data_IF_541258364226
#
_entry.id   IF_541258364226
#
_cell.length_a   1.000
_cell.length_b   1.000
_cell.length_c   1.000
_cell.angle_alpha   90.00
_cell.angle_beta   90.00
_cell.angle_gamma   90.00
#
_symmetry.space_group_name_H-M   'P 1'
#
loop_
_entity.id
_entity.type
_entity.pdbx_description
1 polymer ?
#
# COMPACT_ATOMS: atom_id res chain seq x y z
N UNK A 1 -1.68 44.72 -13.63
CA UNK A 1 -0.72 43.26 -13.41
C UNK A 1 0.40 43.54 -13.44
N UNK A 2 0.86 43.06 -12.81
CA UNK A 2 2.29 43.13 -13.12
C UNK A 2 3.52 42.17 -14.23
N UNK A 3 4.20 42.54 -14.76
CA UNK A 3 4.62 41.36 -15.90
C UNK A 3 5.12 40.18 -15.77
N UNK A 4 5.12 39.86 -13.99
CA UNK A 4 5.68 38.47 -13.37
C UNK A 4 4.33 37.60 -12.93
N UNK A 5 3.38 38.17 -13.30
CA UNK A 5 2.31 37.56 -12.71
C UNK A 5 1.67 37.10 -14.11
N UNK A 6 1.76 37.73 -14.97
CA UNK A 6 0.77 37.39 -16.53
C UNK A 6 2.28 36.17 -16.89
N UNK A 7 3.63 36.19 -17.30
CA UNK A 7 4.47 34.97 -17.11
C UNK A 7 4.40 33.96 -16.70
N UNK A 8 3.71 34.39 -15.26
CA UNK A 8 3.60 32.50 -14.42
C UNK A 8 2.30 32.00 -14.90
N UNK A 9 1.49 33.15 -14.91
CA UNK A 9 0.23 32.73 -15.66
C UNK A 9 0.47 31.70 -17.28
N UNK A 10 0.89 32.28 -18.04
CA UNK A 10 1.71 31.89 -19.03
C UNK A 10 2.16 30.36 -19.15
N UNK A 11 3.18 30.42 -17.85
CA UNK A 11 3.20 29.18 -17.53
C UNK A 11 2.62 28.19 -16.93
N UNK A 12 1.72 28.37 -16.50
CA UNK A 12 0.93 27.02 -15.95
C UNK A 12 -0.04 27.10 -16.86
N UNK A 13 -0.67 28.08 -17.58
CA UNK A 13 -1.24 26.97 -19.36
C UNK A 13 -0.93 26.33 -19.63
N UNK A 14 0.40 26.79 -20.14
CA UNK A 14 1.25 25.81 -20.69
C UNK A 14 1.35 24.65 -20.20
N UNK A 15 1.51 24.41 -19.01
CA UNK A 15 1.87 22.96 -18.28
C UNK A 15 0.57 22.52 -18.15
N UNK A 16 -0.20 22.76 -18.15
CA UNK A 16 -1.84 22.39 -17.47
C UNK A 16 -2.18 21.63 -19.31
N UNK A 17 -1.87 22.37 -20.32
CA UNK A 17 -2.33 21.65 -21.51
C UNK A 17 -1.09 20.79 -22.03
N UNK A 18 0.41 20.48 -21.38
CA UNK A 18 0.72 19.56 -21.51
C UNK A 18 0.47 18.28 -20.45
N UNK A 19 0.44 18.65 -19.09
CA UNK A 19 -0.40 17.76 -18.26
C UNK A 19 -1.77 17.00 -19.04
N UNK A 20 -2.82 17.42 -19.31
CA UNK A 20 -3.92 17.07 -20.37
C UNK A 20 -3.56 16.18 -21.30
N UNK A 21 -2.70 16.59 -21.95
CA UNK A 21 -2.09 15.47 -23.59
C UNK A 21 -1.64 14.08 -22.53
N UNK A 22 -0.48 14.48 -21.63
CA UNK A 22 0.03 13.43 -20.83
C UNK A 22 -0.71 11.87 -20.49
N UNK A 23 -2.05 12.84 -20.12
CA UNK A 23 -2.91 12.11 -18.90
C UNK A 23 -3.81 11.67 -19.49
N UNK A 24 -4.14 12.17 -20.70
CA UNK A 24 -5.51 11.82 -22.11
C UNK A 24 -6.84 12.74 -20.96
N UNK A 25 -6.92 13.98 -20.45
CA UNK A 25 -7.59 14.63 -20.19
C UNK A 25 -8.66 15.59 -20.72
N UNK A 26 -9.62 15.42 -20.95
CA UNK A 26 -11.06 16.64 -21.95
C UNK A 26 -12.05 16.36 -20.13
N UNK A 27 -12.88 17.71 -20.65
CA UNK A 27 -13.49 18.25 -19.64
C UNK A 27 -15.00 18.70 -20.32
N UNK A 28 -15.93 18.05 -20.09
CA UNK A 28 -17.18 18.09 -20.67
C UNK A 28 -17.80 19.83 -21.24
N UNK A 29 -17.27 20.95 -20.67
CA UNK A 29 -17.22 22.44 -20.96
C UNK A 29 -16.07 23.36 -20.67
N UNK A 30 -16.04 24.60 -21.30
CA UNK A 30 -15.15 25.71 -20.75
C UNK A 30 -15.34 25.89 -19.38
N UNK A 31 -16.38 26.15 -18.41
CA UNK A 31 -16.07 26.27 -17.54
C UNK A 31 -15.55 25.26 -16.15
N UNK A 32 -15.87 23.82 -16.90
CA UNK A 32 -15.08 22.82 -15.72
C UNK A 32 -13.89 22.75 -16.35
N UNK A 33 -13.34 23.20 -17.55
CA UNK A 33 -12.08 23.26 -17.89
C UNK A 33 -11.18 24.52 -17.14
N UNK A 34 -11.93 25.62 -16.77
CA UNK A 34 -11.03 26.96 -16.14
C UNK A 34 -11.68 26.53 -14.49
N UNK A 35 -12.32 25.51 -14.28
CA UNK A 35 -12.40 25.31 -12.68
C UNK A 35 -11.01 24.61 -12.50
N UNK A 36 -10.93 23.18 -12.96
CA UNK A 36 -10.06 22.18 -13.00
C UNK A 36 -8.37 22.69 -13.70
N UNK A 37 -8.21 23.83 -14.52
CA UNK A 37 -7.48 24.66 -14.52
C UNK A 37 -6.92 25.55 -13.07
N UNK A 38 -8.43 26.46 -12.49
CA UNK A 38 -7.56 26.64 -11.57
C UNK A 38 -6.81 25.76 -9.94
N UNK A 39 -7.73 24.26 -9.94
CA UNK A 39 -6.98 23.50 -9.32
C UNK A 39 -5.91 23.11 -9.39
N UNK A 40 -5.56 22.71 -10.91
CA UNK A 40 -4.02 22.21 -11.09
C UNK A 40 -3.26 23.32 -10.85
N UNK A 41 -3.34 24.58 -11.06
CA UNK A 41 -2.47 26.09 -11.56
C UNK A 41 -1.80 26.26 -9.66
N UNK A 42 -2.93 26.11 -8.45
CA UNK A 42 -2.77 26.34 -7.13
C UNK A 42 -1.89 24.59 -6.81
N UNK A 43 -1.85 23.66 -7.52
CA UNK A 43 -1.37 22.42 -6.92
C UNK A 43 0.13 22.81 -7.53
N UNK A 44 0.08 23.03 -8.87
CA UNK A 44 1.47 23.43 -9.28
C UNK A 44 2.37 24.06 -8.49
N UNK A 45 2.02 25.22 -8.21
CA UNK A 45 2.76 26.32 -7.37
C UNK A 45 3.38 25.91 -6.55
N UNK A 46 1.78 25.28 -5.30
CA UNK A 46 2.05 24.05 -4.08
C UNK A 46 3.39 23.17 -4.20
N UNK A 47 3.12 22.14 -5.27
CA UNK A 47 4.31 21.55 -5.56
C UNK A 47 6.03 21.94 -6.04
N UNK A 48 5.49 23.20 -6.83
CA UNK A 48 6.98 23.44 -6.69
C UNK A 48 7.95 24.93 -5.83
N UNK A 49 6.73 25.15 -4.83
CA UNK A 49 7.37 25.07 -3.45
C UNK A 49 7.59 24.35 -2.83
N UNK A 50 7.18 23.26 -2.88
CA UNK A 50 7.47 21.72 -1.54
C UNK A 50 8.90 21.65 -2.11
N UNK A 51 9.24 21.65 -3.63
CA UNK A 51 10.37 20.52 -4.07
C UNK A 51 11.52 21.40 -4.02
N UNK A 52 11.57 23.16 -3.88
CA UNK A 52 12.30 24.47 -3.80
C UNK A 52 12.70 24.11 -2.83
N UNK A 53 11.90 23.93 -1.62
CA UNK A 53 12.30 24.60 0.03
C UNK A 53 13.63 23.08 0.37
N UNK A 54 13.38 21.80 -0.12
CA UNK A 54 14.15 20.84 -0.12
C UNK A 54 13.93 20.43 1.47
N UNK A 55 13.22 20.38 2.44
CA UNK A 55 13.17 19.95 3.54
C UNK A 55 13.02 18.54 4.18
N UNK A 56 12.70 18.06 2.68
CA UNK A 56 11.68 17.02 2.99
C UNK A 56 12.82 15.92 2.21
N UNK A 57 12.74 14.24 2.32
CA UNK A 57 13.21 13.02 1.83
C UNK A 57 12.32 12.53 1.03
N UNK A 58 11.47 13.35 0.00
CA UNK A 58 10.83 12.80 -0.85
C UNK A 58 10.15 14.16 -1.76
N UNK A 59 9.58 13.91 -2.92
CA UNK A 59 8.96 14.82 -3.70
C UNK A 59 7.37 14.86 -3.87
N UNK A 60 6.98 16.06 -4.37
CA UNK A 60 5.64 16.04 -4.77
C UNK A 60 5.98 16.14 -6.09
N UNK A 61 4.71 15.41 -6.97
CA UNK A 61 4.68 15.87 -8.89
C UNK A 61 3.41 15.85 -9.29
N UNK A 62 3.40 16.18 -10.24
CA UNK A 62 2.03 16.43 -11.02
C UNK A 62 1.73 15.11 -11.66
N UNK A 63 0.58 14.44 -11.23
CA UNK A 63 0.09 12.99 -11.52
C UNK A 63 -1.46 12.96 -11.91
N UNK A 64 -1.83 11.93 -12.61
CA UNK A 64 -3.40 12.19 -12.81
C UNK A 64 -4.60 12.53 -12.27
N UNK A 65 -3.90 12.80 -11.17
CA UNK A 65 -5.02 13.72 -9.67
C UNK A 65 -4.94 15.45 -9.71
N UNK A 66 -3.88 15.39 -10.76
CA UNK A 66 -3.53 17.01 -10.27
C UNK A 66 -4.41 18.01 -10.57
N UNK A 67 -6.13 17.45 -11.30
CA UNK A 67 -6.90 18.56 -11.32
C UNK A 67 -8.34 18.08 -10.55
N UNK A 68 -7.80 17.69 -9.22
CA UNK A 68 -8.73 17.51 -7.93
C UNK A 68 -8.62 18.14 -6.87
N UNK A 69 -9.42 18.62 -5.99
CA UNK A 69 -9.19 18.84 -4.88
C UNK A 69 -9.12 18.06 -3.93
N UNK A 70 -8.07 18.11 -2.59
CA UNK A 70 -8.08 16.85 -1.99
C UNK A 70 -9.76 15.85 -1.53
N UNK A 71 -10.73 16.81 -1.27
CA UNK A 71 -11.91 16.47 -0.95
C UNK A 71 -12.81 15.63 -1.72
N UNK A 72 -12.17 15.74 -3.27
CA UNK A 72 -12.57 15.07 -4.84
C UNK A 72 -11.93 14.12 -4.74
N UNK A 73 -10.64 13.93 -4.38
CA UNK A 73 -9.66 12.57 -4.66
C UNK A 73 -9.91 11.69 -3.31
N UNK A 74 -10.27 12.34 -2.14
CA UNK A 74 -10.98 11.07 -1.01
C UNK A 74 -11.70 10.95 -1.04
N UNK A 75 -12.81 11.39 -1.63
CA UNK A 75 -14.34 11.19 -2.12
C UNK A 75 -14.61 10.11 -2.87
N UNK A 76 -13.34 10.35 -3.94
CA UNK A 76 -13.30 9.20 -5.51
C UNK A 76 -12.66 7.92 -4.98
N UNK A 77 -11.72 8.42 -4.29
CA UNK A 77 -10.32 7.00 -4.46
C UNK A 77 -10.29 6.77 -3.11
N UNK A 78 -10.27 7.39 -2.10
CA UNK A 78 -10.23 6.60 -0.65
C UNK A 78 -11.17 5.56 -0.65
N UNK A 79 -10.65 4.47 0.31
CA UNK A 79 -11.32 3.60 0.48
C UNK A 79 -12.48 3.09 1.34
N UNK A 80 -12.64 4.49 1.98
CA UNK A 80 -13.41 4.78 3.49
C UNK A 80 -14.48 5.65 3.51
N UNK A 81 -15.52 4.57 3.54
CA UNK A 81 -16.60 5.00 4.43
C UNK A 81 -16.09 4.16 5.57
N UNK A 82 -14.73 4.01 6.10
CA UNK A 82 -14.45 3.20 7.31
C UNK A 82 -14.77 3.86 8.84
N UNK A 83 -15.38 5.30 8.52
CA UNK A 83 -16.00 5.93 9.84
C UNK A 83 -16.89 5.57 10.80
N UNK A 84 -17.08 3.94 10.74
CA UNK A 84 -17.97 3.41 11.64
C UNK A 84 -17.87 2.02 12.44
N UNK A 85 -16.50 1.74 12.38
CA UNK A 85 -16.18 0.07 12.87
C UNK A 85 -14.67 -0.15 13.01
N UNK A 86 -13.90 0.65 13.57
CA UNK A 86 -12.77 0.31 14.10
C UNK A 86 -12.86 0.92 15.47
N UNK A 87 -13.90 0.90 15.81
CA UNK A 87 -14.07 1.34 17.77
C UNK A 87 -14.95 -0.05 17.87
N UNK A 88 -14.91 -1.29 17.11
CA UNK A 88 -15.57 -2.61 18.04
C UNK A 88 -14.61 -3.20 18.22
N UNK A 89 -13.62 -3.13 18.56
CA UNK A 89 -12.22 -4.48 18.68
C UNK A 89 -12.08 -4.38 20.68
N UNK A 90 -13.18 -3.96 21.11
CA UNK A 90 -13.01 -3.87 22.28
C UNK A 90 -14.15 -4.60 23.27
N UNK A 91 -15.11 -6.17 22.61
CA UNK A 91 -15.93 -6.71 23.25
C UNK A 91 -15.08 -8.73 22.36
N UNK A 92 -13.94 -8.69 22.79
CA UNK A 92 -13.51 -10.36 22.57
C UNK A 92 -13.20 -10.50 24.10
N UNK A 93 -14.11 -11.44 25.17
CA UNK A 93 -13.91 -11.89 26.34
C UNK A 93 -12.82 -12.84 26.38
N UNK A 94 -11.48 -12.52 27.20
CA UNK A 94 -10.04 -13.25 26.90
C UNK A 94 -10.73 -14.61 27.60
N UNK A 95 -11.87 -14.89 28.11
CA UNK A 95 -11.49 -16.21 29.37
C UNK A 95 -12.09 -17.40 27.88
N UNK A 96 -11.21 -18.31 28.22
CA UNK A 96 -11.41 -19.79 27.51
C UNK A 96 -10.39 -19.77 26.09
N UNK A 97 -9.11 -19.53 26.63
CA UNK A 97 -8.20 -20.51 25.42
C UNK A 97 -7.28 -21.74 25.96
N UNK A 98 -7.55 -22.71 26.29
CA UNK A 98 -6.36 -23.85 27.18
C UNK A 98 -4.74 -23.07 26.67
N UNK A 99 -4.01 -23.09 28.01
CA UNK A 99 -2.53 -22.55 27.61
C UNK A 99 -2.18 -24.41 27.19
N UNK A 100 -1.21 -24.52 26.03
CA UNK A 100 -0.58 -25.69 25.96
C UNK A 100 1.11 -25.36 26.04
N UNK A 101 1.19 -26.38 27.42
CA UNK A 101 2.96 -26.32 27.47
C UNK A 101 3.59 -26.85 26.66
N UNK A 102 4.65 -26.06 26.17
CA UNK A 102 5.91 -26.13 25.63
C UNK A 102 6.78 -27.04 25.60
N UNK A 103 7.50 -28.01 25.50
CA UNK A 103 8.54 -28.84 26.00
C UNK A 103 9.81 -27.82 26.55
N UNK A 104 10.49 -28.10 27.72
CA UNK A 104 11.53 -27.42 28.45
C UNK A 104 12.48 -27.88 27.38
N UNK A 105 13.20 -26.84 26.82
CA UNK A 105 15.31 -27.44 26.13
C UNK A 105 15.94 -27.41 27.22
N UNK A 106 16.83 -28.52 27.93
CA UNK A 106 17.59 -28.70 28.43
C UNK A 106 19.16 -27.80 27.99
N UNK A 107 19.62 -26.69 29.04
CA UNK A 107 20.88 -26.07 28.70
C UNK A 107 21.86 -26.86 27.87
N UNK A 108 22.56 -26.30 27.37
CA UNK A 108 23.58 -26.21 26.45
C UNK A 108 24.77 -26.05 27.72
N UNK A 109 26.16 -27.21 27.60
CA UNK A 109 27.19 -26.96 28.64
C UNK A 109 28.16 -26.18 27.67
N UNK A 110 28.57 -24.93 28.45
CA UNK A 110 29.33 -24.14 27.72
C UNK A 110 31.01 -24.62 27.52
N UNK A 111 31.88 -24.69 26.90
CA UNK A 111 33.24 -25.38 26.04
C UNK A 111 33.61 -23.42 25.79
N UNK A 112 34.51 -23.38 26.62
CA UNK A 112 35.45 -22.63 26.32
C UNK A 112 36.84 -22.40 25.02
N UNK A 113 36.48 -21.40 24.38
CA UNK A 113 37.98 -21.78 23.06
C UNK A 113 39.30 -21.55 23.34
N UNK A 114 40.29 -22.22 22.73
CA UNK A 114 41.47 -21.01 23.28
C UNK A 114 41.74 -20.13 22.66
N UNK A 115 42.79 -19.26 23.11
CA UNK A 115 43.34 -18.07 22.26
C UNK A 115 44.63 -18.11 21.04
N UNK A 116 43.75 -17.04 20.73
CA UNK A 116 44.59 -17.02 19.59
C UNK A 116 45.35 -15.72 19.16
N UNK A 117 46.59 -15.63 18.70
CA UNK A 117 47.31 -14.18 18.64
C UNK A 117 46.96 -13.12 18.28
N UNK A 118 47.43 -11.47 17.93
CA UNK A 118 47.01 -10.92 17.63
C UNK A 118 47.20 -10.65 15.99
N UNK A 119 46.19 -10.08 15.43
CA UNK A 119 46.20 -9.54 13.75
C UNK A 119 46.35 -7.87 14.16
N UNK A 120 47.50 -7.25 12.35
CA UNK A 120 47.39 -5.80 12.35
C UNK A 120 45.97 -5.14 12.68
N UNK A 121 45.99 -3.55 12.78
CA UNK A 121 44.99 -2.91 12.50
C UNK A 121 43.94 -2.65 11.16
N UNK A 122 43.12 -2.79 11.41
CA UNK A 122 42.14 -2.12 9.73
C UNK A 122 41.38 -1.23 10.58
N UNK A 123 40.93 -0.59 9.64
CA UNK A 123 40.37 0.79 9.88
C UNK A 123 38.42 0.63 9.81
N UNK A 124 38.28 1.61 10.56
CA UNK A 124 37.10 1.55 11.10
C UNK A 124 36.03 2.07 10.02
N UNK A 125 35.37 1.24 10.02
CA UNK A 125 34.02 1.40 9.55
C UNK A 125 32.70 1.59 10.70
N UNK A 126 31.74 1.76 10.80
CA UNK A 126 30.63 2.07 12.30
C UNK A 126 30.28 0.94 11.98
N UNK A 127 29.68 0.13 12.97
CA UNK A 127 29.13 -0.33 13.45
C UNK A 127 27.57 -1.09 13.20
N UNK A 128 27.41 -1.22 12.11
CA UNK A 128 25.87 -2.39 11.46
C UNK A 128 25.49 -3.04 12.63
N UNK A 129 24.23 -2.68 13.52
CA UNK A 129 23.79 -3.26 14.24
C UNK A 129 23.74 -4.81 13.53
N UNK A 130 23.68 -5.93 14.18
CA UNK A 130 23.95 -7.57 13.62
C UNK A 130 22.00 -7.53 13.56
N UNK A 131 22.08 -8.44 12.33
CA UNK A 131 20.77 -9.09 11.93
C UNK A 131 20.37 -9.79 12.82
N UNK A 132 18.59 -9.18 14.13
CA UNK A 132 17.83 -10.49 14.26
C UNK A 132 17.72 -11.70 13.31
N UNK A 133 18.34 -12.77 13.81
CA UNK A 133 19.13 -13.83 13.12
C UNK A 133 17.51 -14.78 12.58
N UNK A 134 17.66 -14.79 11.58
CA UNK A 134 16.59 -15.26 10.54
C UNK A 134 15.63 -14.30 9.66
N UNK A 135 15.92 -12.81 10.04
CA UNK A 135 15.06 -12.17 8.82
C UNK A 135 16.58 -11.74 7.84
N UNK A 136 16.11 -11.96 6.60
CA UNK A 136 16.98 -10.36 5.72
C UNK A 136 16.89 -9.24 5.69
N UNK A 137 18.13 -8.55 5.49
CA UNK A 137 17.77 -7.17 5.52
C UNK A 137 17.19 -6.21 4.63
N UNK A 138 16.72 -6.79 3.53
CA UNK A 138 16.23 -6.62 2.22
C UNK A 138 15.19 -7.69 2.01
N UNK A 139 13.94 -7.12 1.15
CA UNK A 139 13.51 -7.98 0.77
C UNK A 139 12.42 -7.30 -0.68
N UNK A 140 12.43 -7.79 -1.73
CA UNK A 140 11.65 -6.88 -2.76
C UNK A 140 11.07 -8.40 -3.80
N UNK A 141 10.10 -8.52 -3.34
CA UNK A 141 8.88 -9.76 -4.49
C UNK A 141 8.72 -9.71 -4.94
N UNK A 142 9.15 -7.97 -6.04
CA UNK A 142 9.27 -7.77 -7.41
C UNK A 142 9.96 -8.51 -8.10
N UNK A 143 11.59 -8.73 -7.22
CA UNK A 143 12.67 -9.31 -8.27
C UNK A 143 12.62 -11.00 -7.71
N UNK A 144 11.59 -11.20 -6.86
CA UNK A 144 11.39 -12.64 -6.70
C UNK A 144 10.18 -12.91 -7.95
N UNK A 145 9.89 -11.97 -8.75
CA UNK A 145 8.76 -12.77 -10.07
C UNK A 145 7.29 -12.90 -9.10
N UNK A 146 7.03 -12.24 -7.85
CA UNK A 146 5.97 -12.49 -6.58
C UNK A 146 4.52 -11.36 -6.49
N UNK A 147 5.19 -10.33 -7.62
CA UNK A 147 4.29 -9.24 -7.61
C UNK A 147 3.95 -9.11 -9.35
N UNK A 148 2.63 -8.93 -9.60
CA UNK A 148 1.72 -8.45 -10.91
C UNK A 148 2.49 -7.22 -11.17
N UNK A 149 1.70 -6.67 -12.49
CA UNK A 149 1.76 -5.24 -12.75
C UNK A 149 1.04 -4.58 -11.88
N UNK A 150 1.54 -3.10 -11.78
CA UNK A 150 0.39 -2.07 -11.03
C UNK A 150 -0.78 -2.08 -11.72
N UNK A 151 -1.98 -2.29 -11.14
CA UNK A 151 -3.37 -1.79 -11.36
C UNK A 151 -3.46 -0.67 -11.49
N UNK A 152 -4.76 -0.37 -11.52
CA UNK A 152 -5.44 1.30 -11.80
C UNK A 152 -6.89 0.94 -11.13
N UNK A 153 -7.56 1.05 -9.77
CA UNK A 153 -8.45 1.38 -9.39
C UNK A 153 -9.77 2.30 -9.73
N UNK A 154 -9.49 3.47 -10.14
CA UNK A 154 -9.69 4.44 -10.87
C UNK A 154 -10.64 4.25 -12.32
N UNK A 155 -10.08 3.49 -13.23
CA UNK A 155 -10.46 3.53 -14.54
C UNK A 155 -11.09 1.92 -14.62
N UNK A 156 -12.26 2.45 -15.64
CA UNK A 156 -12.71 3.58 -16.35
C UNK A 156 -13.84 4.48 -15.88
N UNK A 157 -14.12 4.28 -14.47
CA UNK A 157 -14.87 5.09 -13.26
C UNK A 157 -14.15 4.69 -11.99
N UNK A 158 -14.28 6.57 -11.01
CA UNK A 158 -14.07 6.33 -9.45
C UNK A 158 -14.67 5.07 -8.68
N UNK A 159 -13.85 4.26 -7.89
CA UNK A 159 -13.82 3.39 -7.29
C UNK A 159 -13.17 3.06 -6.00
N UNK A 160 -13.63 3.09 -4.84
CA UNK A 160 -12.77 3.09 -3.36
C UNK A 160 -12.77 1.51 -3.60
N UNK A 161 -11.93 0.92 -4.29
CA UNK A 161 -11.42 -0.77 -4.49
C UNK A 161 -10.39 -0.85 -4.08
N UNK A 162 -9.62 -0.11 -3.33
CA UNK A 162 -8.39 -0.51 -3.08
C UNK A 162 -8.09 -1.43 -1.88
N UNK A 163 -9.16 -2.25 -1.45
CA UNK A 163 -9.48 -3.40 -0.70
C UNK A 163 -9.26 -4.51 -1.33
N UNK A 164 -9.67 -4.54 -2.69
CA UNK A 164 -9.82 -5.71 -3.37
C UNK A 164 -8.14 -5.49 -4.01
N UNK A 165 -7.38 -5.16 -4.68
CA UNK A 165 -6.88 -4.46 -5.24
C UNK A 165 -5.73 -5.26 -4.12
N UNK A 166 -5.44 -5.13 -2.99
CA UNK A 166 -4.70 -4.83 -2.20
C UNK A 166 -4.72 -6.62 -1.75
N UNK A 167 -6.03 -7.56 -1.31
CA UNK A 167 -6.48 -8.60 -1.23
C UNK A 167 -5.83 -9.15 -1.92
N UNK A 168 -6.05 -9.20 -3.36
CA UNK A 168 -5.87 -9.78 -4.54
C UNK A 168 -4.38 -9.65 -4.72
N UNK A 169 -3.61 -8.45 -4.72
CA UNK A 169 -2.19 -8.68 -5.05
C UNK A 169 -1.35 -9.63 -3.47
N UNK A 170 -2.04 -10.25 -3.00
CA UNK A 170 -1.06 -10.69 -1.73
C UNK A 170 -1.18 -12.31 -2.16
N UNK A 171 -2.68 -12.59 -2.60
CA UNK A 171 -2.55 -14.26 -3.29
C UNK A 171 -1.87 -14.05 -4.29
N UNK A 172 -2.07 -13.21 -5.28
CA UNK A 172 -0.93 -13.35 -6.74
C UNK A 172 0.61 -13.78 -6.53
N UNK A 173 0.92 -13.10 -5.02
CA UNK A 173 2.19 -13.49 -4.82
C UNK A 173 2.44 -14.49 -3.64
N UNK A 174 1.30 -15.24 -2.85
CA UNK A 174 1.34 -15.86 -2.39
C UNK A 174 1.62 -17.29 -3.18
N UNK A 175 0.84 -17.33 -4.26
CA UNK A 175 0.45 -18.42 -5.04
C UNK A 175 1.99 -18.65 -5.97
N UNK A 176 2.45 -17.56 -6.12
CA UNK A 176 3.64 -17.95 -7.18
C UNK A 176 4.68 -18.42 -5.86
N UNK A 177 4.63 -17.78 -4.83
CA UNK A 177 6.17 -18.21 -3.54
C UNK A 177 5.87 -19.83 -3.17
N UNK A 178 4.47 -20.09 -2.64
CA UNK A 178 4.45 -21.32 -1.72
C UNK A 178 4.06 -22.45 -2.70
N UNK A 179 3.62 -21.93 -4.13
CA UNK A 179 2.56 -23.16 -4.82
C UNK A 179 3.61 -23.33 -6.35
N UNK A 180 4.65 -22.69 -6.44
CA UNK A 180 5.33 -22.13 -7.87
C UNK A 180 4.38 -22.12 -8.68
N UNK A 181 3.53 -21.58 -8.52
CA UNK A 181 2.34 -21.29 -10.20
C UNK A 181 3.12 -20.60 -11.08
N UNK A 182 2.74 -20.09 -12.08
CA UNK A 182 2.41 -18.78 -12.70
C UNK A 182 1.93 -17.49 -11.96
N UNK A 183 2.59 -16.71 -12.24
CA UNK A 183 2.07 -15.15 -11.46
C UNK A 183 1.35 -14.33 -12.36
N UNK A 184 0.15 -14.06 -11.97
CA UNK A 184 -1.30 -14.09 -12.67
C UNK A 184 -2.39 -13.37 -11.95
N UNK A 185 -2.14 -12.26 -12.67
CA UNK A 185 -3.58 -11.03 -12.04
C UNK A 185 -4.84 -11.86 -12.24
N UNK A 186 -5.44 -11.69 -10.48
CA UNK A 186 -6.73 -12.43 -10.34
C UNK A 186 -7.77 -11.07 -10.16
N UNK A 187 -8.96 -11.37 -10.07
CA UNK A 187 -10.11 -10.35 -10.49
C UNK A 187 -10.50 -9.82 -9.01
N UNK A 188 -9.83 -8.16 -9.24
CA UNK A 188 -10.65 -7.55 -7.90
C UNK A 188 -11.91 -7.07 -7.99
N UNK A 189 -12.44 -7.25 -9.49
CA UNK A 189 -14.00 -6.76 -9.69
C UNK A 189 -14.92 -8.09 -8.95
N UNK A 190 -14.34 -9.37 -9.07
CA UNK A 190 -15.12 -10.58 -8.68
C UNK A 190 -15.29 -10.23 -7.53
N UNK A 191 -14.37 -9.78 -6.58
CA UNK A 191 -14.29 -9.34 -4.75
C UNK A 191 -15.41 -8.30 -4.68
N UNK A 192 -15.24 -7.13 -5.80
CA UNK A 192 -16.03 -5.96 -6.12
C UNK A 192 -17.77 -6.30 -5.92
N UNK A 193 -17.89 -7.38 -6.93
CA UNK A 193 -19.19 -7.64 -7.10
C UNK A 193 -19.79 -8.85 -6.29
N UNK A 194 -19.13 -10.23 -5.98
CA UNK A 194 -19.68 -10.94 -5.08
C UNK A 194 -19.37 -11.32 -3.60
N UNK A 195 -18.30 -10.30 -3.26
CA UNK A 195 -18.14 -10.05 -1.85
C UNK A 195 -19.52 -9.90 -0.92
N UNK A 196 -20.32 -10.18 -0.71
CA UNK A 196 -21.39 -9.10 -0.31
C UNK A 196 -21.22 -9.01 1.36
N UNK A 197 -19.98 -9.07 1.67
CA UNK A 197 -19.60 -8.62 3.36
C UNK A 197 -19.16 -7.29 3.26
N UNK A 198 -19.08 -7.04 1.92
CA UNK A 198 -18.18 -5.60 1.64
C UNK A 198 -19.02 -5.22 0.87
N UNK A 199 -18.74 -3.24 0.11
CA UNK A 199 -19.53 -2.24 -0.10
C UNK A 199 -18.96 -2.09 -1.46
N UNK A 200 -18.27 -3.14 -2.47
CA UNK A 200 -18.12 -2.65 -3.50
C UNK A 200 -16.77 -1.77 -3.38
N UNK A 201 -17.50 -0.39 -4.67
CA UNK A 201 -16.55 0.75 -4.50
C UNK A 201 -16.73 1.78 -3.09
N UNK A 202 -17.82 1.30 -2.34
CA UNK A 202 -17.89 2.18 -1.25
C UNK A 202 -17.01 1.46 0.26
N UNK A 203 -15.63 1.09 -0.32
CA UNK A 203 -15.01 0.48 1.01
C UNK A 203 -15.18 -0.87 1.01
N UNK A 204 -14.31 -1.11 1.80
CA UNK A 204 -13.98 -2.83 2.19
C UNK A 204 -13.32 -3.29 2.90
N UNK A 205 -12.84 -4.47 3.90
CA UNK A 205 -12.28 -4.99 4.55
C UNK A 205 -11.43 -6.35 3.93
N UNK A 206 -10.09 -5.94 4.38
CA UNK A 206 -9.11 -7.32 4.20
C UNK A 206 -9.38 -8.68 4.45
N UNK A 207 -10.18 -8.57 5.64
CA UNK A 207 -10.42 -9.84 6.52
C UNK A 207 -12.12 -10.76 5.70
N UNK A 208 -12.52 -9.92 5.65
CA UNK A 208 -14.00 -9.82 5.00
C UNK A 208 -13.67 -10.77 3.27
N UNK A 209 -12.88 -10.07 2.67
CA UNK A 209 -12.12 -10.21 1.15
C UNK A 209 -11.16 -11.45 1.56
N UNK A 210 -10.81 -11.72 2.23
CA UNK A 210 -10.03 -13.13 2.45
C UNK A 210 -10.64 -14.32 3.08
N UNK A 211 -12.35 -14.16 3.57
CA UNK A 211 -12.88 -15.31 3.55
C UNK A 211 -13.89 -15.66 2.48
N UNK A 212 -14.10 -14.59 1.97
CA UNK A 212 -14.98 -15.00 0.37
C UNK A 212 -13.75 -15.78 -0.27
N UNK A 213 -12.51 -15.43 -0.57
CA UNK A 213 -11.34 -16.16 -1.58
C UNK A 213 -11.44 -17.82 -0.47
N UNK A 214 -11.74 -17.37 0.72
CA UNK A 214 -11.50 -18.88 1.36
C UNK A 214 -12.42 -20.00 1.10
N UNK A 215 -13.73 -19.71 1.19
CA UNK A 215 -14.81 -19.79 0.81
C UNK A 215 -15.12 -20.75 -1.07
N UNK A 216 -14.74 -19.33 -1.45
CA UNK A 216 -15.42 -19.48 -3.00
C UNK A 216 -13.70 -19.56 -3.72
N UNK A 217 -12.61 -19.68 -3.63
CA UNK A 217 -11.99 -19.27 -4.71
C UNK A 217 -11.96 -17.37 -5.36
N UNK A 218 -10.61 -17.36 -6.21
CA UNK A 218 -10.69 -16.63 -7.07
C UNK A 218 -10.54 -16.95 -8.07
N UNK A 219 -11.10 -15.43 -9.17
CA UNK A 219 -11.08 -15.87 -10.54
C UNK A 219 -9.76 -15.31 -11.27
N UNK A 220 -9.04 -15.18 -12.36
CA UNK A 220 -8.17 -14.54 -12.70
C UNK A 220 -8.82 -13.49 -13.54
N UNK A 221 -8.55 -12.06 -13.22
CA UNK A 221 -8.73 -10.65 -13.93
C UNK A 221 -9.36 -11.14 -15.98
N UNK A 222 -8.22 -11.59 -16.66
CA UNK A 222 -8.87 -11.55 -17.32
C UNK A 222 -10.31 -12.80 -17.44
N UNK A 223 -10.01 -13.44 -16.93
CA UNK A 223 -12.10 -14.06 -16.67
C UNK A 223 -12.88 -13.46 -16.58
N UNK A 224 -12.63 -12.55 -15.25
CA UNK A 224 -13.98 -11.28 -14.99
C UNK A 224 -12.96 -10.14 -14.49
N UNK A 225 -13.04 -9.54 -15.92
CA UNK A 225 -12.52 -7.73 -15.66
C UNK A 225 -12.70 -7.10 -15.37
N UNK A 226 -12.03 -6.30 -14.72
CA UNK A 226 -12.34 -4.41 -14.28
C UNK A 226 -13.17 -3.95 -14.74
N UNK A 227 -13.97 -2.80 -14.09
CA UNK A 227 -14.89 -2.26 -14.79
C UNK A 227 -15.50 -1.11 -13.50
N UNK A 228 -14.32 -1.24 -12.60
CA UNK A 228 -14.38 -0.31 -11.49
C UNK A 228 -15.77 0.35 -11.06
N UNK A 229 -16.95 -0.35 -11.08
CA UNK A 229 -18.37 -0.59 -10.18
C UNK A 229 -19.05 -1.59 -9.97
N UNK A 230 -19.59 -1.63 -8.53
CA UNK A 230 -20.19 -2.38 -8.12
C UNK A 230 -21.48 -3.26 -9.56
N UNK A 231 -21.19 -4.25 -9.54
CA UNK A 231 -22.29 -5.08 -10.75
C UNK A 231 -22.98 -5.77 -9.60
N UNK A 232 -24.28 -7.09 -10.84
CA UNK A 232 -24.09 -8.36 -10.03
C UNK A 232 -23.21 -9.33 -9.67
N UNK A 233 -23.20 -9.63 -9.02
CA UNK A 233 -22.06 -11.20 -9.01
C UNK A 233 -22.31 -12.33 -9.76
N UNK A 234 -21.35 -11.84 -11.20
CA UNK A 234 -21.33 -13.04 -12.43
C UNK A 234 -20.40 -14.03 -12.56
N UNK A 235 -20.04 -14.29 -11.51
CA UNK A 235 -19.31 -15.72 -11.12
C UNK A 235 -19.95 -17.08 -12.24
N UNK A 236 -21.57 -17.31 -12.33
CA UNK A 236 -21.58 -18.30 -12.85
C UNK A 236 -20.65 -19.80 -12.73
N UNK A 237 -20.53 -20.42 -13.85
CA UNK A 237 -19.58 -21.42 -13.99
C UNK A 237 -18.03 -21.18 -13.88
N UNK A 238 -17.80 -20.00 -13.88
CA UNK A 238 -15.85 -19.49 -13.88
C UNK A 238 -15.36 -20.38 -12.84
N UNK A 239 -13.91 -20.97 -13.01
CA UNK A 239 -13.79 -21.93 -12.18
C UNK A 239 -12.67 -20.67 -11.21
N UNK A 240 -12.80 -20.92 -10.21
CA UNK A 240 -11.32 -20.80 -9.33
C UNK A 240 -10.54 -20.81 -9.94
N UNK A 241 -9.13 -20.04 -9.76
CA UNK A 241 -8.02 -20.10 -10.14
C UNK A 241 -7.36 -20.28 -9.42
N UNK A 242 -7.41 -19.35 -8.11
CA UNK A 242 -6.86 -19.66 -6.90
C UNK A 242 -7.51 -19.77 -5.56
N UNK A 243 -7.04 -20.26 -4.73
CA UNK A 243 -7.62 -20.64 -3.65
C UNK A 243 -6.43 -20.99 -2.57
N UNK A 244 -7.18 -19.79 -1.35
CA UNK A 244 -6.50 -19.94 -0.36
C UNK A 244 -7.11 -20.73 0.79
N UNK A 245 -6.29 -21.53 1.61
CA UNK A 245 -6.90 -21.96 2.61
C UNK A 245 -7.27 -21.17 4.29
N UNK A 246 -7.11 -20.27 4.48
CA UNK A 246 -6.59 -19.13 5.35
C UNK A 246 -6.53 -17.75 4.86
N UNK A 247 -6.56 -16.87 6.13
CA UNK A 247 -5.85 -15.60 6.22
C UNK A 247 -5.06 -15.90 7.59
N UNK A 248 -4.20 -14.16 7.64
CA UNK A 248 -3.49 -14.62 9.28
C UNK A 248 -3.62 -12.87 8.97
N UNK A 249 -3.86 -12.67 11.09
CA UNK A 249 -3.74 -11.67 11.31
C UNK A 249 -2.54 -11.12 11.97
N UNK A 250 -1.43 -10.31 11.40
CA UNK A 250 -0.61 -9.70 11.69
C UNK A 250 -0.40 -8.58 13.01
N UNK A 251 -0.20 -8.83 14.05
CA UNK A 251 -0.95 -7.95 15.30
C UNK A 251 0.30 -6.47 14.99
N UNK A 252 -0.28 -5.45 15.48
CA UNK A 252 0.15 -4.27 15.67
C UNK A 252 1.69 -4.00 15.84
N UNK A 253 2.44 -3.01 15.11
CA UNK A 253 3.77 -3.11 15.36
C UNK A 253 4.78 -3.64 14.32
N UNK A 254 5.91 -2.75 13.80
CA UNK A 254 6.97 -2.26 12.70
C UNK A 254 7.53 -4.11 12.61
N UNK A 255 8.22 -4.55 13.97
CA UNK A 255 8.52 -5.73 13.64
C UNK A 255 7.91 -7.18 13.24
N UNK A 256 6.76 -7.03 13.90
CA UNK A 256 5.24 -8.10 13.27
C UNK A 256 5.07 -7.94 11.87
N UNK A 257 5.39 -7.03 11.42
CA UNK A 257 4.99 -6.64 9.59
C UNK A 257 6.37 -7.03 9.17
N UNK A 258 7.51 -7.16 9.77
CA UNK A 258 8.84 -7.25 9.06
C UNK A 258 8.79 -8.38 8.84
N UNK A 259 8.50 -9.41 9.82
CA UNK A 259 8.52 -11.15 10.16
C UNK A 259 7.50 -11.56 8.75
N UNK A 260 6.38 -11.02 8.94
CA UNK A 260 5.29 -11.53 8.00
C UNK A 260 6.05 -10.89 6.34
N UNK A 261 6.42 -9.41 5.95
CA UNK A 261 6.45 -9.38 4.73
C UNK A 261 7.93 -9.97 4.18
N UNK A 262 8.82 -10.72 5.09
CA UNK A 262 10.11 -10.82 5.18
C UNK A 262 9.37 -12.87 4.27
N UNK A 263 8.27 -12.66 4.90
CA UNK A 263 8.06 -14.24 4.23
C UNK A 263 6.94 -14.08 2.86
N UNK A 264 6.31 -13.41 2.42
CA UNK A 264 5.86 -12.95 1.29
C UNK A 264 4.91 -11.28 1.58
N UNK A 265 4.17 -11.19 0.70
CA UNK A 265 3.16 -9.77 0.51
C UNK A 265 2.09 -9.75 1.52
N UNK A 266 2.77 -8.59 2.39
CA UNK A 266 0.59 -8.49 2.97
C UNK A 266 -0.19 -7.23 3.39
N UNK A 267 -1.18 -6.86 3.09
CA UNK A 267 -2.14 -6.06 2.77
C UNK A 267 -2.14 -5.41 4.23
N UNK A 268 -1.38 -4.32 4.34
CA UNK A 268 -1.96 -2.79 5.38
C UNK A 268 -2.41 -2.16 5.10
N UNK A 269 -3.35 -1.53 5.91
CA UNK A 269 -3.82 -0.26 6.07
C UNK A 269 -2.69 0.83 6.21
N UNK A 270 -2.77 2.15 5.36
CA UNK A 270 -2.60 3.70 6.33
C UNK A 270 -3.47 4.60 5.71
N UNK A 271 -2.94 5.77 6.37
CA UNK A 271 -3.36 7.37 5.77
C UNK A 271 -2.95 7.35 5.04
N UNK A 272 -3.56 7.60 3.67
CA UNK A 272 -3.26 8.74 2.48
C UNK A 272 -4.19 10.02 2.63
N UNK A 273 -2.69 11.23 3.13
CA UNK A 273 -3.06 12.18 3.13
C UNK A 273 -2.93 12.98 1.36
N UNK A 274 -3.27 14.18 1.76
CA UNK A 274 -2.45 15.48 0.27
C UNK A 274 -0.95 15.18 -0.67
N UNK A 275 0.14 15.20 0.12
CA UNK A 275 0.96 14.46 0.06
C UNK A 275 1.31 12.97 -0.56
N UNK A 276 0.29 12.10 -0.01
CA UNK A 276 0.18 10.66 -0.55
C UNK A 276 -0.37 11.08 -1.82
N UNK A 277 -1.50 11.81 -2.16
CA UNK A 277 -2.22 11.97 -3.75
C UNK A 277 -0.58 12.57 -4.61
N UNK A 278 -0.19 13.42 -4.03
CA UNK A 278 0.56 14.01 -5.02
C UNK A 278 2.36 13.52 -5.04
N UNK A 279 2.64 12.18 -4.37
CA UNK A 279 3.47 11.77 -4.11
C UNK A 279 4.50 11.21 -5.42
N UNK A 280 5.97 11.49 -5.85
CA UNK A 280 6.30 11.55 -7.00
C UNK A 280 7.53 9.98 -6.47
N UNK A 281 8.19 10.42 -5.73
CA UNK A 281 9.45 9.82 -5.35
C UNK A 281 10.13 10.41 -3.94
N UNK A 282 11.52 9.30 -3.79
CA UNK A 282 11.63 9.21 -2.51
C UNK A 282 11.00 8.59 -1.39
N UNK A 283 11.85 9.08 0.25
CA UNK A 283 11.25 8.29 1.22
C UNK A 283 10.88 8.97 2.20
N UNK A 284 9.21 8.66 1.85
CA UNK A 284 7.93 9.52 2.25
C UNK A 284 7.69 8.99 3.88
N UNK A 285 8.13 10.34 4.95
CA UNK A 285 7.93 10.06 6.39
C UNK A 285 8.18 10.77 7.02
N UNK A 286 7.43 12.12 6.58
CA UNK A 286 7.16 13.64 7.18
C UNK A 286 6.01 13.70 6.24
N UNK A 287 5.56 14.88 7.37
CA UNK A 287 4.19 16.12 6.87
C UNK A 287 2.63 15.45 7.42
N UNK A 288 1.94 15.08 6.66
CA UNK A 288 0.70 14.91 7.47
C UNK A 288 0.67 13.70 8.11
N UNK A 289 1.19 13.01 7.68
CA UNK A 289 1.36 11.50 8.19
C UNK A 289 2.56 10.97 9.34
N UNK A 290 2.99 11.89 9.45
CA UNK A 290 4.05 11.76 10.93
C UNK A 290 3.71 11.21 11.87
N UNK A 291 4.25 10.36 12.63
CA UNK A 291 3.75 9.70 13.74
C UNK A 291 3.24 10.42 14.48
N UNK A 292 1.71 10.10 14.86
CA UNK A 292 0.74 10.56 15.39
C UNK A 292 0.01 9.03 16.15
N UNK A 293 -1.04 9.44 17.09
CA UNK A 293 -1.72 8.82 17.75
C UNK A 293 -3.21 8.71 17.53
N UNK A 294 -3.57 9.60 16.43
CA UNK A 294 -5.05 9.66 16.29
C UNK A 294 -5.32 9.65 14.79
N UNK A 295 -4.19 8.66 13.94
CA UNK A 295 -4.17 8.46 12.81
C UNK A 295 -5.59 7.69 12.04
N UNK A 296 -6.54 8.22 11.52
CA UNK A 296 -7.29 7.66 10.30
C UNK A 296 -6.36 6.94 9.18
N UNK A 297 -6.69 5.62 9.30
CA UNK A 297 -6.18 4.96 8.23
C UNK A 297 -7.41 5.00 7.76
N UNK A 298 -7.40 5.18 5.76
CA UNK A 298 -8.04 5.66 4.72
C UNK A 298 -8.13 4.70 3.64
N UNK A 299 -7.11 4.20 3.56
CA UNK A 299 -6.70 3.42 2.34
C UNK A 299 -6.15 1.91 2.91
N UNK A 300 -5.86 0.71 2.02
CA UNK A 300 -5.34 -0.60 1.65
C UNK A 300 -4.52 -0.50 0.62
N UNK A 301 -2.93 -0.81 0.66
CA UNK A 301 -2.29 -0.84 -0.02
C UNK A 301 -1.83 -2.35 0.30
N UNK A 302 -0.59 -2.94 -0.70
CA UNK A 302 0.01 -4.08 -0.08
C UNK A 302 1.45 -3.84 -0.28
N UNK A 303 2.22 -3.95 1.09
CA UNK A 303 3.62 -4.62 1.12
C UNK A 303 4.46 -5.58 0.14
N UNK A 304 5.01 -4.68 -0.57
CA UNK A 304 5.95 -6.15 -1.23
C UNK A 304 7.48 -5.95 -0.84
N UNK A 305 8.04 -5.56 0.14
CA UNK A 305 8.80 -5.12 0.25
C UNK A 305 9.73 -4.42 1.48
N UNK A 306 10.68 -4.22 1.69
CA UNK A 306 10.94 -3.30 2.80
C UNK A 306 13.23 -3.00 2.40
N UNK A 307 13.64 -2.50 2.75
CA UNK A 307 15.13 -2.47 2.86
C UNK A 307 15.70 -1.39 4.63
N UNK A 308 16.45 -1.04 4.61
CA UNK A 308 16.84 -0.34 6.12
C UNK A 308 15.66 0.65 6.40
N UNK A 309 15.43 1.29 5.66
CA UNK A 309 15.07 3.31 5.88
C UNK A 309 13.80 2.92 5.24
N UNK A 310 13.04 1.44 4.65
CA UNK A 310 11.53 2.10 3.81
C UNK A 310 10.71 0.53 3.74
N UNK A 311 9.67 0.39 3.77
CA UNK A 311 8.85 0.07 3.04
C UNK A 311 8.57 -0.25 1.79
N UNK A 312 8.47 -1.42 0.75
CA UNK A 312 8.21 -0.64 -0.80
C UNK A 312 6.64 -1.20 -0.58
N UNK A 313 5.98 -0.41 -0.88
CA UNK A 313 4.60 -0.61 -0.88
C UNK A 313 4.06 -0.41 -2.51
N UNK A 314 3.13 -1.64 -2.84
CA UNK A 314 2.28 -1.37 -4.12
C UNK A 314 1.07 -0.62 -4.16
N UNK A 315 1.23 0.35 -4.72
CA UNK A 315 -0.54 1.30 -4.81
C UNK A 315 -1.11 0.42 -5.96
N UNK A 316 -2.56 0.83 -5.77
CA UNK A 316 -3.62 0.62 -7.27
C UNK A 316 -3.99 1.90 -7.81
N UNK A 317 -3.05 2.95 -7.99
CA UNK A 317 -3.84 4.32 -8.34
C UNK A 317 -2.76 3.61 -10.13
N UNK A 318 -2.45 3.00 -10.51
CA UNK A 318 -1.97 2.92 -11.93
C UNK A 318 0.15 3.47 -11.94
N UNK A 319 0.17 3.71 -12.77
CA UNK A 319 1.68 3.86 -13.08
C UNK A 319 2.01 5.20 -12.79
N UNK A 320 1.09 6.13 -13.09
CA UNK A 320 0.82 7.57 -13.19
C UNK A 320 1.50 7.95 -11.94
N UNK A 321 0.93 7.44 -10.91
CA UNK A 321 1.45 7.85 -9.24
C UNK A 321 2.84 7.30 -8.89
N UNK A 322 3.32 7.65 -8.00
CA UNK A 322 4.65 8.19 -6.90
C UNK A 322 5.66 7.37 -8.31
N UNK A 323 6.68 6.39 -8.13
CA UNK A 323 7.40 5.34 -8.81
C UNK A 323 7.12 4.59 -9.75
N UNK A 324 6.73 4.93 -10.27
CA UNK A 324 5.50 3.94 -11.54
C UNK A 324 4.75 2.91 -10.49
N UNK A 325 3.52 3.69 -9.98
CA UNK A 325 2.64 2.97 -8.98
C UNK A 325 3.28 2.43 -7.44
N UNK A 326 4.39 3.06 -7.07
CA UNK A 326 5.16 2.13 -5.89
C UNK A 326 5.68 3.66 -5.17
N UNK A 327 5.72 3.26 -4.05
CA UNK A 327 5.55 4.01 -2.68
C UNK A 327 7.36 3.72 -1.59
N UNK A 328 7.97 4.64 -1.50
CA UNK A 328 8.89 3.83 -0.48
C UNK A 328 8.29 5.12 1.09
N UNK A 329 8.16 4.32 1.82
CA UNK A 329 7.24 4.22 3.20
C UNK A 329 8.53 4.29 4.28
N UNK A 330 8.96 5.35 5.03
CA UNK A 330 9.62 5.56 5.66
C UNK A 330 9.46 4.36 7.36
N UNK A 331 10.32 3.65 7.66
CA UNK A 331 10.34 2.39 8.20
C UNK A 331 11.23 2.73 9.46
N UNK A 332 10.84 3.06 10.90
CA UNK A 332 10.77 3.24 12.23
C UNK A 332 11.52 2.26 12.60
N UNK A 333 11.34 1.13 12.80
CA UNK A 333 11.21 -0.71 13.42
C UNK A 333 10.70 -0.72 14.70
N UNK A 334 10.42 -0.03 15.48
CA UNK A 334 9.99 0.18 16.93
C UNK A 334 8.87 1.09 17.09
N UNK A 335 8.89 2.07 16.47
CA UNK A 335 8.12 3.36 16.77
C UNK A 335 6.60 2.96 16.93
N UNK A 336 6.02 2.55 18.17
CA UNK A 336 4.49 3.14 18.55
C UNK A 336 3.40 3.86 17.82
N UNK A 337 3.94 4.77 16.59
CA UNK A 337 3.35 5.42 15.94
C UNK A 337 3.59 5.33 14.79
N UNK A 338 3.43 4.49 13.91
CA UNK A 338 4.66 4.15 12.60
C UNK A 338 4.40 5.77 11.85
N UNK A 339 4.99 5.54 10.77
CA UNK A 339 4.54 6.58 9.49
C UNK A 339 3.69 5.91 9.18
N UNK A 340 2.22 7.00 8.60
CA UNK A 340 1.23 6.68 8.14
C UNK A 340 0.22 5.61 8.57
N UNK A 341 0.63 5.58 9.93
CA UNK A 341 0.06 3.67 10.76
C UNK A 341 0.07 2.56 10.53
N UNK A 342 0.94 2.85 9.02
CA UNK A 342 1.22 1.15 8.72
C UNK A 342 1.24 -0.10 9.66
N UNK A 343 1.20 -0.19 10.89
CA UNK A 343 1.62 -1.21 11.37
C UNK A 343 0.38 -0.54 12.91
N UNK A 344 -0.17 0.24 12.82
CA UNK A 344 -1.27 0.77 13.86
C UNK A 344 -2.05 0.21 14.19
N UNK A 345 -2.67 -0.12 12.89
CA UNK A 345 -3.71 -1.78 13.01
C UNK A 345 -3.72 -3.06 12.87
N UNK A 346 -4.50 -3.88 12.64
CA UNK A 346 -3.96 -5.52 12.22
C UNK A 346 -3.52 -5.34 10.42
N UNK A 347 -2.88 -6.26 10.15
CA UNK A 347 -2.15 -6.06 8.50
C UNK A 347 -2.74 -7.43 8.34
N UNK A 348 -3.11 -8.19 7.36
CA UNK A 348 -3.43 -9.57 6.80
C UNK A 348 -2.46 -10.25 5.95
N UNK A 349 -2.14 -11.56 5.76
CA UNK A 349 -1.70 -12.13 4.73
C UNK A 349 -2.48 -13.15 4.73
N UNK A 350 -2.59 -14.18 3.10
CA UNK A 350 -3.50 -15.08 2.74
C UNK A 350 -2.59 -16.54 3.31
N UNK A 351 -2.87 -17.70 4.03
CA UNK A 351 -2.09 -18.80 3.85
C UNK A 351 -2.97 -19.94 3.27
N UNK A 352 -1.74 -20.68 2.94
CA UNK A 352 -2.06 -22.41 1.97
C UNK A 352 -2.09 -23.44 2.20
N UNK A 353 -1.77 -23.47 3.76
CA UNK A 353 -1.25 -24.53 4.25
C UNK A 353 -2.46 -24.71 5.50
#
# INVERSE_FOLDING_TARGET
MSMTVLESSVTAETRHEQWMKEFGRSYEDDAEKEKRFKIFAEKLEYIERFNRDGNETYELGLNQFSDLTYEEFVSAYGCSRLENHLLESSIFNSSEIPTIELPKVPPKRKRSPPSRPPRPPKRRTPPSTPPTTGIPGRVNWREKGAVTIVKNQDKPKQCGSCWAFAVTATVEGIMKIKQNRPLVALSAQELIDCDQGNNGCDGGKASIAFEYIVKNGITRDVDYPYRAQKLGCNRGSKRSFANIKGYAKVEAGEQNLLEAVARQPVAVYISADKHFEDYKGGIYGSGPCKPQTNLKVNHLVTVVGYEEDYWLIKNSYGTGWGETGYMKLKRQGSSPNPVCGIAMVASFYPTTF
#
